data_IF_731704624200
#
_entry.id   IF_731704624200
#
_cell.length_a   1.000
_cell.length_b   1.000
_cell.length_c   1.000
_cell.angle_alpha   90.00
_cell.angle_beta   90.00
_cell.angle_gamma   90.00
#
_symmetry.space_group_name_H-M   'P 1'
#
loop_
_entity.id
_entity.type
_entity.pdbx_description
1 polymer ?
#
# COMPACT_ATOMS: atom_id res chain seq x y z
N UNK A 1 3.56 -2.90 14.27
CA UNK A 1 3.67 -4.11 14.67
C UNK A 1 4.55 -4.89 14.23
N UNK A 2 4.43 -4.89 12.56
CA UNK A 2 5.20 -5.93 11.93
C UNK A 2 6.93 -5.32 12.25
N UNK A 3 6.86 -3.83 11.87
CA UNK A 3 8.34 -3.20 12.03
C UNK A 3 9.03 -3.39 13.08
N UNK A 4 8.10 -3.58 14.27
CA UNK A 4 8.56 -3.54 15.70
C UNK A 4 9.19 -5.08 15.84
N UNK A 5 9.00 -6.10 15.28
CA UNK A 5 10.13 -7.01 15.27
C UNK A 5 11.18 -7.76 14.65
N UNK A 6 11.59 -6.28 13.65
CA UNK A 6 12.57 -6.66 12.99
C UNK A 6 14.06 -5.54 13.18
N UNK A 7 14.88 -6.82 13.10
CA UNK A 7 16.16 -6.54 14.29
C UNK A 7 17.12 -5.05 13.04
N UNK A 8 16.97 -4.75 11.53
CA UNK A 8 16.98 -3.95 10.74
C UNK A 8 16.83 -2.41 11.33
N UNK A 9 17.36 -1.38 11.66
CA UNK A 9 17.04 0.24 11.78
C UNK A 9 16.17 0.53 10.52
N UNK A 10 15.20 1.41 10.86
CA UNK A 10 14.50 1.56 9.97
C UNK A 10 14.06 3.23 10.06
N UNK A 11 13.53 3.30 9.22
CA UNK A 11 12.57 4.84 9.20
C UNK A 11 11.46 4.14 8.39
N UNK A 12 9.86 4.84 8.74
CA UNK A 12 8.31 5.13 8.17
C UNK A 12 8.05 5.95 7.52
N UNK A 13 7.93 5.98 6.22
CA UNK A 13 7.37 7.30 6.05
C UNK A 13 5.88 6.85 5.29
N UNK A 14 5.31 8.10 5.10
CA UNK A 14 4.12 8.15 4.17
C UNK A 14 4.04 9.66 3.19
N UNK A 15 3.54 9.23 1.51
CA UNK A 15 3.52 9.70 0.81
C UNK A 15 2.36 10.90 1.34
N UNK A 16 1.61 10.37 2.21
CA UNK A 16 0.18 10.81 2.41
C UNK A 16 0.43 12.35 2.76
N UNK A 17 -0.34 13.66 2.26
CA UNK A 17 0.09 14.66 2.52
C UNK A 17 1.28 15.57 1.68
N UNK A 18 2.03 14.62 1.09
CA UNK A 18 3.21 14.52 -0.17
C UNK A 18 2.19 16.02 -0.91
N UNK A 19 2.66 17.09 -1.56
CA UNK A 19 2.48 17.21 -2.56
C UNK A 19 2.88 16.63 -4.01
N UNK A 20 2.28 15.81 -5.09
CA UNK A 20 2.99 14.94 -5.84
C UNK A 20 3.97 15.32 -7.13
N UNK A 21 3.84 16.52 -7.07
CA UNK A 21 5.22 17.38 -7.75
C UNK A 21 6.47 17.49 -6.76
N UNK A 22 6.12 17.13 -5.34
CA UNK A 22 7.62 17.20 -4.50
C UNK A 22 8.33 16.10 -4.49
N UNK A 23 8.92 15.94 -5.63
CA UNK A 23 10.21 14.74 -5.77
C UNK A 23 11.29 14.59 -4.86
N UNK A 24 11.72 16.08 -4.87
CA UNK A 24 12.78 16.04 -3.95
C UNK A 24 12.60 15.42 -2.56
N UNK A 25 11.19 15.15 -1.85
CA UNK A 25 11.07 14.37 -0.63
C UNK A 25 11.60 12.92 -0.66
N UNK A 26 11.83 12.25 -1.88
CA UNK A 26 11.90 10.67 -1.67
C UNK A 26 13.80 11.35 -1.58
N UNK A 27 14.13 11.91 -2.20
CA UNK A 27 15.99 11.98 -1.50
C UNK A 27 16.12 12.51 -0.47
N UNK A 28 15.05 13.50 0.23
CA UNK A 28 15.11 13.59 1.99
C UNK A 28 14.93 12.49 2.69
N UNK A 29 14.23 11.72 2.34
CA UNK A 29 13.73 10.31 3.11
C UNK A 29 15.03 9.68 3.25
N UNK A 30 15.84 9.47 1.79
CA UNK A 30 17.10 8.91 1.48
C UNK A 30 18.32 9.41 2.60
N UNK A 31 18.30 10.66 2.41
CA UNK A 31 19.60 11.47 3.12
C UNK A 31 19.28 11.54 4.70
N UNK A 32 18.08 10.90 5.05
CA UNK A 32 17.95 10.90 6.32
C UNK A 32 18.51 9.62 6.72
N UNK A 33 17.55 8.79 6.42
CA UNK A 33 18.24 7.49 6.05
C UNK A 33 19.81 7.16 6.42
N UNK A 34 20.60 7.43 5.39
CA UNK A 34 21.87 7.54 5.09
C UNK A 34 22.18 8.34 6.09
N UNK A 35 22.42 9.49 7.04
CA UNK A 35 22.74 10.32 8.00
C UNK A 35 22.45 9.71 9.41
N UNK A 36 21.03 8.50 9.46
CA UNK A 36 21.40 8.11 10.82
C UNK A 36 21.63 7.03 10.37
N UNK A 37 21.90 6.01 9.66
CA UNK A 37 23.18 4.86 9.52
C UNK A 37 24.61 5.03 9.71
N UNK A 38 25.13 6.42 9.32
CA UNK A 38 26.54 6.74 9.40
C UNK A 38 26.66 7.11 11.02
N UNK A 39 25.11 7.65 11.51
CA UNK A 39 25.76 8.18 13.18
C UNK A 39 25.94 6.97 13.51
N UNK A 40 25.07 6.33 13.54
CA UNK A 40 25.07 5.01 14.55
C UNK A 40 25.69 3.94 14.25
N UNK A 41 26.58 3.98 13.02
CA UNK A 41 27.36 2.81 12.55
C UNK A 41 26.49 1.68 12.48
N UNK A 42 25.41 1.82 11.80
CA UNK A 42 24.51 0.37 11.64
C UNK A 42 25.11 0.14 9.86
N UNK A 43 25.22 -1.39 9.93
CA UNK A 43 25.92 -1.86 8.94
C UNK A 43 24.71 -2.06 7.66
N UNK A 44 23.82 -2.11 8.02
CA UNK A 44 22.33 -2.20 7.48
C UNK A 44 20.98 -1.23 7.56
N UNK A 45 20.23 -0.57 7.07
CA UNK A 45 19.26 -0.14 6.93
C UNK A 45 18.23 -0.01 5.94
N UNK A 46 16.78 -0.23 6.98
CA UNK A 46 15.57 -0.35 5.86
C UNK A 46 14.59 1.06 6.03
N UNK A 47 14.25 1.46 4.82
CA UNK A 47 13.60 2.27 3.98
C UNK A 47 12.01 2.14 4.08
N UNK A 48 11.21 1.89 5.01
CA UNK A 48 9.67 2.00 4.43
C UNK A 48 9.08 3.31 4.07
N UNK A 49 8.32 3.32 2.62
CA UNK A 49 7.59 4.27 2.50
C UNK A 49 6.20 3.54 1.58
N UNK A 50 4.98 4.32 2.74
CA UNK A 50 3.67 4.15 1.79
C UNK A 50 3.15 5.06 1.13
N UNK A 51 2.25 4.75 0.66
CA UNK A 51 1.34 5.14 -0.57
C UNK A 51 2.24 6.34 -1.70
N UNK A 52 3.60 5.67 -1.54
CA UNK A 52 4.60 5.82 -2.76
C UNK A 52 4.15 6.40 -4.16
N UNK A 53 3.00 5.78 -4.57
CA UNK A 53 2.28 6.56 -5.97
C UNK A 53 1.73 7.57 -6.02
N UNK A 54 1.54 8.39 -5.18
CA UNK A 54 0.81 9.89 -4.64
C UNK A 54 2.11 10.78 -4.85
N UNK A 55 3.63 10.76 -5.32
CA UNK A 55 4.32 11.24 -5.96
C UNK A 55 4.28 10.80 -7.52
N UNK A 56 4.78 11.82 -8.03
CA UNK A 56 4.61 11.61 -9.56
C UNK A 56 5.91 11.62 -10.19
N UNK A 57 6.56 10.63 -11.16
CA UNK A 57 7.22 9.83 -11.11
C UNK A 57 8.27 9.24 -10.39
N UNK A 58 7.71 8.86 -9.25
CA UNK A 58 8.66 8.52 -7.77
C UNK A 58 9.58 7.11 -8.41
N UNK A 59 9.34 6.39 -9.30
CA UNK A 59 10.49 5.71 -9.66
C UNK A 59 11.90 5.75 -10.30
N UNK A 60 11.62 7.20 -10.69
CA UNK A 60 12.88 7.78 -11.28
C UNK A 60 13.79 8.22 -9.94
N UNK A 61 13.57 8.61 -9.29
CA UNK A 61 13.94 9.25 -7.73
C UNK A 61 14.00 7.90 -7.02
N UNK A 62 13.27 7.22 -6.75
CA UNK A 62 13.95 5.71 -6.17
C UNK A 62 15.22 4.82 -6.39
N UNK A 63 15.23 4.66 -8.14
CA UNK A 63 16.11 4.32 -9.06
C UNK A 63 17.33 5.12 -8.80
N UNK A 64 17.19 6.50 -8.92
CA UNK A 64 18.34 7.71 -8.85
C UNK A 64 19.24 6.79 -7.52
N UNK A 65 18.52 7.05 -6.33
CA UNK A 65 18.83 6.94 -4.88
C UNK A 65 19.09 5.21 -4.66
N UNK A 66 18.69 4.90 -5.43
CA UNK A 66 18.83 3.17 -5.19
C UNK A 66 20.48 2.99 -6.05
N UNK A 67 20.30 3.47 -7.33
CA UNK A 67 21.74 3.09 -8.33
C UNK A 67 23.28 4.29 -7.53
N UNK A 68 22.62 5.22 -6.05
CA UNK A 68 23.75 6.01 -5.64
C UNK A 68 24.17 5.01 -4.86
N UNK A 69 23.43 4.08 -4.07
CA UNK A 69 23.74 3.28 -2.58
C UNK A 69 24.58 2.33 -3.24
N UNK A 70 23.81 1.28 -4.20
CA UNK A 70 24.49 0.47 -5.00
C UNK A 70 26.28 0.57 -5.37
N UNK A 71 26.31 2.29 -6.04
CA UNK A 71 27.51 2.52 -6.53
C UNK A 71 28.76 2.67 -5.14
N UNK A 72 27.87 3.00 -4.44
CA UNK A 72 28.74 3.57 -2.94
C UNK A 72 28.89 2.72 -1.99
N UNK A 73 28.36 1.28 -1.94
CA UNK A 73 28.33 0.20 -1.10
C UNK A 73 27.17 0.59 0.18
N UNK A 74 26.43 1.59 -0.05
CA UNK A 74 25.37 1.59 1.23
C UNK A 74 24.62 0.32 1.04
N UNK A 75 24.43 -0.44 2.19
CA UNK A 75 23.53 -1.32 2.20
C UNK A 75 22.07 -0.78 3.01
N UNK A 76 21.23 -0.25 2.10
CA UNK A 76 20.11 0.14 2.34
C UNK A 76 19.10 -0.82 1.57
N UNK A 77 18.18 -1.44 2.52
CA UNK A 77 16.82 -2.34 1.88
C UNK A 77 15.97 -0.89 2.12
N UNK A 78 14.92 -1.84 0.92
CA UNK A 78 13.76 -0.65 0.41
C UNK A 78 12.48 -1.36 0.57
N UNK A 79 11.19 -0.75 1.28
CA UNK A 79 9.76 -1.57 1.41
C UNK A 79 9.00 -0.54 0.57
N UNK A 80 8.40 -0.46 -0.80
CA UNK A 80 7.71 0.36 -1.41
C UNK A 80 5.99 -0.23 -0.71
N UNK A 81 5.19 0.65 -0.44
CA UNK A 81 4.36 0.04 -0.12
C UNK A 81 2.69 0.87 -1.24
N UNK A 82 2.06 0.54 -1.59
CA UNK A 82 0.54 1.21 -2.50
C UNK A 82 -0.33 0.45 -2.85
N UNK A 83 -1.36 1.34 -2.40
CA UNK A 83 -2.84 1.01 -2.83
C UNK A 83 -3.22 0.55 -4.29
N UNK A 84 -2.71 1.56 -4.71
CA UNK A 84 -3.00 1.55 -6.47
C UNK A 84 -2.18 0.85 -7.47
N UNK A 85 -2.45 -0.55 -7.18
CA UNK A 85 -2.07 -1.40 -8.47
C UNK A 85 -1.67 -0.82 -9.87
N UNK A 86 -2.42 0.02 -10.36
CA UNK A 86 -2.00 0.77 -12.02
C UNK A 86 -1.14 1.66 -11.62
N UNK A 87 -0.85 2.40 -11.00
CA UNK A 87 0.20 3.77 -10.62
C UNK A 87 1.16 2.91 -10.16
N UNK A 88 1.14 2.16 -8.98
CA UNK A 88 2.55 1.43 -9.15
C UNK A 88 3.39 0.27 -10.08
N UNK A 89 2.44 -0.25 -11.15
CA UNK A 89 2.92 -0.94 -11.79
C UNK A 89 3.91 -0.27 -13.05
N UNK A 90 3.04 0.85 -13.46
CA UNK A 90 3.54 2.31 -14.56
C UNK A 90 5.07 2.25 -14.20
N UNK A 91 4.88 2.80 -12.29
CA UNK A 91 6.20 3.24 -12.15
C UNK A 91 7.59 2.14 -11.97
N UNK A 92 7.37 0.99 -11.50
CA UNK A 92 7.63 -0.24 -11.97
C UNK A 92 7.99 -0.45 -13.26
N UNK A 93 7.51 -0.81 -14.15
CA UNK A 93 7.81 -0.98 -15.85
C UNK A 93 8.77 -0.37 -16.45
N UNK A 94 8.93 1.37 -15.85
CA UNK A 94 9.66 2.26 -16.57
C UNK A 94 10.52 2.38 -16.09
N UNK A 95 10.99 2.24 -14.80
CA UNK A 95 12.74 2.66 -14.60
C UNK A 95 13.22 1.54 -13.34
N UNK A 96 12.30 0.41 -12.68
CA UNK A 96 12.60 -0.13 -11.32
C UNK A 96 13.06 -1.60 -12.47
N UNK A 97 12.78 -1.88 -13.73
CA UNK A 97 13.23 -3.07 -14.36
C UNK A 97 14.35 -3.92 -13.78
N UNK A 98 14.17 -4.78 -13.29
CA UNK A 98 15.23 -5.93 -12.98
C UNK A 98 15.35 -5.40 -11.29
N UNK A 99 14.76 -4.53 -10.80
CA UNK A 99 15.49 -4.22 -9.11
C UNK A 99 14.78 -4.10 -8.19
N UNK A 100 13.84 -4.70 -8.13
CA UNK A 100 12.03 -5.03 -7.34
C UNK A 100 11.70 -6.66 -7.11
N UNK A 101 11.27 -6.57 -6.31
CA UNK A 101 10.55 -8.43 -5.84
C UNK A 101 8.80 -7.36 -5.74
N UNK A 102 8.03 -7.89 -6.52
CA UNK A 102 6.65 -7.65 -6.64
C UNK A 102 6.08 -8.59 -5.29
N UNK A 103 5.74 -8.42 -4.44
CA UNK A 103 4.69 -9.03 -3.53
C UNK A 103 3.69 -8.26 -3.49
N UNK A 104 2.65 -9.17 -4.14
CA UNK A 104 0.87 -8.93 -4.14
C UNK A 104 0.47 -9.38 -2.70
N UNK A 105 0.11 -8.54 -2.17
CA UNK A 105 -1.02 -8.84 -0.58
C UNK A 105 -2.40 -8.92 -1.39
N UNK A 106 -3.08 -9.91 -1.02
CA UNK A 106 -4.32 -9.95 -1.43
C UNK A 106 -5.54 -9.80 0.05
N UNK A 107 -6.61 -9.73 -0.54
CA UNK A 107 -7.83 -9.69 1.31
C UNK A 107 -7.09 -11.29 1.83
N UNK A 108 -7.39 -10.95 3.21
CA UNK A 108 -7.34 -12.17 3.85
C UNK A 108 -8.33 -13.26 3.63
N UNK A 109 -7.13 -14.41 3.82
CA UNK A 109 -7.27 -15.79 3.46
C UNK A 109 -7.87 -16.30 4.77
N UNK A 110 -8.96 -17.02 4.57
CA UNK A 110 -10.12 -17.97 5.65
C UNK A 110 -8.89 -18.25 6.91
N UNK A 111 -7.86 -18.88 6.64
CA UNK A 111 -6.83 -19.21 7.58
C UNK A 111 -6.27 -18.15 8.14
N UNK A 112 -6.36 -17.15 8.09
CA UNK A 112 -5.78 -15.68 8.17
C UNK A 112 -6.65 -15.52 9.56
N UNK A 113 -7.67 -15.11 8.68
CA UNK A 113 -9.26 -14.69 9.42
C UNK A 113 -9.99 -15.38 10.91
N UNK A 114 -9.21 -17.29 10.09
CA UNK A 114 -9.19 -17.68 11.49
C UNK A 114 -8.94 -17.70 12.27
N UNK A 115 -7.51 -18.08 11.58
CA UNK A 115 -6.00 -17.78 13.33
C UNK A 115 -6.60 -16.45 14.56
N UNK A 116 -7.06 -15.25 13.71
CA UNK A 116 -6.95 -13.81 14.05
C UNK A 116 -7.78 -13.54 15.34
N UNK A 117 -9.31 -14.01 14.04
CA UNK A 117 -10.64 -13.42 15.15
C UNK A 117 -11.66 -14.69 15.09
N UNK A 118 -11.02 -15.89 15.14
CA UNK A 118 -11.73 -17.59 15.12
C UNK A 118 -13.08 -17.93 14.09
N UNK A 119 -12.84 -17.13 13.02
CA UNK A 119 -14.04 -17.68 12.07
C UNK A 119 -14.10 -19.35 11.62
N UNK A 120 -15.06 -19.66 11.15
CA UNK A 120 -15.69 -20.48 10.89
C UNK A 120 -15.44 -20.13 9.22
N UNK A 121 -15.84 -21.46 8.63
CA UNK A 121 -15.65 -21.09 7.25
C UNK A 121 -17.28 -20.63 6.22
N UNK A 122 -18.54 -20.61 7.31
CA UNK A 122 -19.35 -19.91 7.30
C UNK A 122 -19.51 -18.49 6.97
N UNK A 123 -19.08 -18.07 8.53
CA UNK A 123 -18.65 -16.65 8.63
C UNK A 123 -17.71 -16.03 7.54
N UNK A 124 -16.68 -16.90 7.36
CA UNK A 124 -15.74 -16.40 6.21
C UNK A 124 -16.49 -16.01 4.70
N UNK A 125 -17.59 -17.08 4.60
CA UNK A 125 -18.12 -17.02 3.17
C UNK A 125 -19.24 -16.31 3.04
N UNK A 126 -19.50 -15.32 4.38
CA UNK A 126 -20.40 -14.59 4.62
C UNK A 126 -19.98 -12.97 4.56
N UNK A 127 -18.94 -13.18 5.56
CA UNK A 127 -17.99 -11.56 6.17
C UNK A 127 -17.31 -11.39 5.02
N UNK A 128 -16.47 -12.60 4.41
CA UNK A 128 -15.12 -12.28 3.78
C UNK A 128 -14.36 -11.84 4.64
N UNK A 129 -12.87 -11.54 3.90
CA UNK A 129 -11.36 -11.26 4.28
C UNK A 129 -11.39 -9.99 4.72
N UNK A 130 -12.15 -9.34 5.08
CA UNK A 130 -11.56 -7.84 5.72
C UNK A 130 -11.62 -8.18 7.22
N UNK A 131 -10.46 -7.84 7.67
CA UNK A 131 -10.17 -7.81 9.37
C UNK A 131 -10.84 -6.68 10.04
N UNK A 132 -11.23 -5.44 9.47
CA UNK A 132 -11.66 -4.52 10.08
C UNK A 132 -13.18 -4.64 10.69
N UNK A 133 -13.45 -5.84 9.32
CA UNK A 133 -15.00 -6.16 9.49
C UNK A 133 -15.37 -6.70 10.73
N UNK A 134 -14.96 -7.57 11.00
CA UNK A 134 -14.53 -8.97 12.16
C UNK A 134 -15.30 -8.39 13.31
N UNK A 135 -14.90 -7.29 13.80
CA UNK A 135 -15.51 -6.12 14.77
C UNK A 135 -16.78 -5.90 15.19
N UNK A 136 -17.62 -5.98 13.76
CA UNK A 136 -19.60 -6.01 13.50
C UNK A 136 -19.85 -7.27 12.99
N UNK A 137 -19.09 -8.49 13.18
CA UNK A 137 -19.74 -9.50 12.99
C UNK A 137 -21.22 -9.80 13.85
N UNK A 138 -21.07 -9.40 14.99
CA UNK A 138 -21.74 -9.83 16.49
C UNK A 138 -23.26 -8.86 15.58
N UNK A 139 -23.22 -7.60 15.25
CA UNK A 139 -24.56 -6.94 14.61
C UNK A 139 -24.46 -7.01 12.81
N UNK A 140 -25.37 -7.63 12.26
CA UNK A 140 -24.75 -7.82 10.69
C UNK A 140 -25.45 -6.65 9.98
N UNK A 141 -26.19 -5.53 10.95
CA UNK A 141 -26.33 -4.11 10.18
C UNK A 141 -25.38 -3.38 10.28
N UNK A 142 -24.42 -3.07 10.98
CA UNK A 142 -23.73 -2.15 11.61
C UNK A 142 -22.33 -3.10 10.43
N UNK A 143 -22.55 -4.14 10.55
CA UNK A 143 -21.13 -4.62 9.43
C UNK A 143 -21.74 -4.51 7.60
N UNK A 144 -22.84 -4.26 7.47
CA UNK A 144 -23.20 -4.15 6.08
C UNK A 144 -23.18 -2.49 5.98
N UNK A 145 -23.46 -2.16 7.40
CA UNK A 145 -23.24 -0.38 6.90
C UNK A 145 -21.55 0.32 6.63
N UNK A 146 -20.67 -0.57 7.52
CA UNK A 146 -19.15 -0.58 7.29
C UNK A 146 -18.62 -0.89 6.22
N UNK A 147 -19.40 -2.11 5.53
CA UNK A 147 -18.78 -2.35 4.13
C UNK A 147 -19.50 -1.32 3.21
N UNK A 148 -20.62 -0.94 3.05
CA UNK A 148 -20.80 0.14 2.38
C UNK A 148 -20.58 0.98 2.45
N UNK A 149 -20.65 1.49 3.96
CA UNK A 149 -20.11 3.12 3.87
C UNK A 149 -18.32 3.32 3.43
N UNK A 150 -17.87 2.49 4.31
CA UNK A 150 -16.03 2.32 5.02
C UNK A 150 -15.12 1.90 3.61
N UNK A 151 -15.89 0.95 2.67
CA UNK A 151 -15.34 0.08 1.62
C UNK A 151 -15.94 0.08 0.26
N UNK A 152 -17.21 0.08 0.18
CA UNK A 152 -17.91 0.21 -1.03
C UNK A 152 -17.71 1.39 -1.88
N UNK A 153 -18.33 2.20 -0.88
CA UNK A 153 -18.45 4.07 -1.39
C UNK A 153 -17.28 4.60 -1.36
N UNK A 154 -15.99 4.53 -0.64
CA UNK A 154 -14.94 5.41 -1.03
C UNK A 154 -14.09 4.31 -2.48
N UNK A 155 -14.28 2.84 -2.80
CA UNK A 155 -13.64 2.61 -3.85
C UNK A 155 -14.50 3.11 -5.10
N UNK A 156 -15.50 2.72 -4.94
CA UNK A 156 -16.43 3.39 -6.19
C UNK A 156 -16.36 4.33 -6.57
N UNK A 157 -16.21 5.65 -5.35
CA UNK A 157 -16.53 7.04 -5.92
C UNK A 157 -15.19 7.62 -5.78
N UNK A 158 -14.49 7.09 -5.02
CA UNK A 158 -12.64 7.85 -5.39
C UNK A 158 -11.39 7.17 -6.24
N UNK A 159 -11.14 5.48 -5.83
CA UNK A 159 -9.99 5.09 -5.67
C UNK A 159 -10.34 4.28 -6.88
N UNK A 160 -11.59 4.36 -7.89
CA UNK A 160 -11.30 4.31 -9.29
C UNK A 160 -11.43 5.19 -10.13
N UNK A 161 -11.79 6.45 -9.87
CA UNK A 161 -12.11 7.49 -10.66
C UNK A 161 -10.35 8.23 -10.45
N UNK A 162 -9.68 8.08 -9.49
CA UNK A 162 -8.63 8.22 -9.33
C UNK A 162 -7.63 7.41 -10.26
N UNK A 163 -7.60 6.42 -10.45
CA UNK A 163 -7.12 5.42 -11.70
C UNK A 163 -7.31 5.99 -13.22
N UNK A 164 -8.48 6.42 -13.43
CA UNK A 164 -9.00 6.31 -15.14
C UNK A 164 -9.56 7.28 -14.98
N UNK A 165 -9.86 7.84 -16.21
CA UNK A 165 -10.98 8.82 -16.82
C UNK A 165 -12.28 8.20 -16.98
N UNK A 166 -13.47 8.36 -15.65
CA UNK A 166 -14.22 7.72 -16.33
C UNK A 166 -15.56 9.21 -16.77
N UNK A 167 -16.11 9.62 -17.53
CA UNK A 167 -16.92 10.18 -18.26
C UNK A 167 -18.59 10.21 -17.32
N UNK A 168 -18.76 8.95 -16.85
CA UNK A 168 -20.10 8.94 -15.92
C UNK A 168 -20.13 8.56 -14.75
N UNK A 169 -19.59 8.52 -13.87
CA UNK A 169 -19.39 8.13 -12.88
C UNK A 169 -20.54 7.74 -11.65
N UNK A 170 -21.99 8.21 -12.29
CA UNK A 170 -22.86 7.19 -11.35
C UNK A 170 -23.04 6.09 -12.27
N UNK A 171 -22.88 5.92 -13.55
CA UNK A 171 -23.30 4.72 -14.09
C UNK A 171 -22.27 3.54 -13.59
N UNK A 172 -21.19 4.14 -13.24
CA UNK A 172 -20.08 2.87 -12.52
C UNK A 172 -20.59 2.06 -11.53
N UNK A 173 -21.49 2.98 -10.42
CA UNK A 173 -21.97 2.30 -9.18
C UNK A 173 -23.17 1.44 -9.57
N UNK A 174 -24.33 1.87 -10.65
CA UNK A 174 -24.85 0.86 -11.09
C UNK A 174 -24.48 0.17 -11.43
N UNK A 175 -23.37 -0.11 -12.04
CA UNK A 175 -22.42 -1.31 -12.51
C UNK A 175 -22.08 -2.50 -11.42
N UNK A 176 -21.62 -1.61 -10.61
CA UNK A 176 -20.87 -2.69 -9.61
C UNK A 176 -22.83 -2.94 -9.17
N UNK A 177 -23.66 -2.28 -8.56
CA UNK A 177 -24.69 -2.68 -7.55
C UNK A 177 -25.37 -4.03 -8.85
N UNK A 178 -25.50 -3.85 -10.39
CA UNK A 178 -25.98 -4.81 -10.98
C UNK A 178 -24.96 -6.08 -11.29
N UNK A 179 -23.72 -5.98 -10.83
CA UNK A 179 -22.74 -7.48 -11.40
C UNK A 179 -22.53 -7.68 -9.51
N UNK A 180 -23.20 -7.39 -8.39
CA UNK A 180 -23.32 -7.91 -7.21
C UNK A 180 -24.96 -8.94 -7.43
N UNK A 181 -25.95 -8.93 -8.16
CA UNK A 181 -27.12 -9.42 -8.51
C UNK A 181 -26.26 -10.72 -9.22
N UNK A 182 -25.82 -10.80 -10.04
CA UNK A 182 -25.61 -12.18 -10.84
C UNK A 182 -24.31 -12.75 -10.42
#
# INVERSE_FOLDING_TARGET
QVLDDIAIPYISETADGIEPNNTEWISTVWANARSIMEVRKNKEFLIVIDEIQKINNWSEFVKKEWDYDTRNNVNIKVILLGSSRLLIKKGLTESLAGRYELIRMGHWSFTEMRDAFGFDINQYIYYGGYPQGAKYIKNEKRWKDYIKDSIIEPIVSKDILMTTTIYKPALLKQLFELACDY
#
